data_IF_279178075668
#
_entry.id   IF_279178075668
#
_cell.length_a   1.000
_cell.length_b   1.000
_cell.length_c   1.000
_cell.angle_alpha   90.00
_cell.angle_beta   90.00
_cell.angle_gamma   90.00
#
_symmetry.space_group_name_H-M   'P 1'
#
loop_
_entity.id
_entity.type
_entity.pdbx_description
1 polymer ?
#
# COMPACT_ATOMS: atom_id res chain seq x y z
N UNK A 1 31.80 -12.57 -19.40
CA UNK A 1 30.59 -12.18 -19.92
C UNK A 1 29.18 -12.43 -19.08
N UNK A 2 27.98 -11.39 -19.11
CA UNK A 2 27.11 -11.54 -18.71
C UNK A 2 25.96 -11.45 -19.18
N UNK A 3 25.09 -12.12 -19.81
CA UNK A 3 23.99 -12.51 -20.39
C UNK A 3 22.71 -11.55 -20.04
N UNK A 4 21.59 -10.50 -20.81
CA UNK A 4 20.91 -9.88 -19.97
C UNK A 4 20.12 -10.08 -20.94
N UNK A 5 18.53 -9.91 -21.18
CA UNK A 5 17.21 -10.12 -21.88
C UNK A 5 17.96 -9.73 -23.53
N UNK A 6 18.28 -8.67 -23.21
CA UNK A 6 17.84 -7.98 -24.70
C UNK A 6 19.55 -8.05 -25.11
N UNK A 7 20.57 -8.54 -24.75
CA UNK A 7 21.92 -7.97 -24.62
C UNK A 7 22.86 -8.80 -24.19
N UNK A 8 24.01 -8.88 -24.54
CA UNK A 8 24.96 -9.61 -23.22
C UNK A 8 25.56 -8.61 -23.68
N UNK A 9 26.75 -8.55 -21.79
CA UNK A 9 28.06 -7.54 -21.36
C UNK A 9 28.93 -8.84 -21.65
N UNK A 10 30.26 -7.37 -22.75
CA UNK A 10 31.27 -8.29 -22.98
C UNK A 10 32.57 -7.35 -21.92
N UNK A 11 32.33 -7.53 -21.41
CA UNK A 11 33.83 -6.65 -20.24
C UNK A 11 35.16 -7.12 -20.73
N UNK A 12 35.26 -7.89 -20.98
CA UNK A 12 36.91 -7.68 -21.81
C UNK A 12 37.09 -6.51 -22.87
N UNK A 13 35.62 -6.41 -23.63
CA UNK A 13 35.59 -5.35 -24.79
C UNK A 13 35.11 -4.14 -24.69
N UNK A 14 34.59 -4.05 -23.16
CA UNK A 14 33.82 -3.11 -22.75
C UNK A 14 32.95 -2.51 -23.64
N UNK A 15 31.90 -3.75 -24.39
CA UNK A 15 30.74 -3.57 -25.18
C UNK A 15 29.51 -4.13 -24.39
N UNK A 16 28.27 -3.86 -25.02
CA UNK A 16 27.03 -4.30 -24.66
C UNK A 16 26.34 -4.64 -26.30
N UNK A 17 26.90 -5.66 -26.59
CA UNK A 17 25.99 -6.30 -28.24
C UNK A 17 24.64 -6.59 -27.52
N UNK A 18 23.67 -6.65 -28.86
CA UNK A 18 22.33 -6.97 -28.75
C UNK A 18 22.31 -8.49 -28.78
N UNK A 19 20.88 -8.87 -28.53
CA UNK A 19 21.52 -10.64 -28.62
C UNK A 19 20.50 -10.22 -29.96
N UNK A 20 20.03 -9.12 -30.72
CA UNK A 20 19.35 -9.86 -31.76
C UNK A 20 20.50 -9.77 -33.08
N UNK A 21 20.38 -8.50 -32.71
CA UNK A 21 21.92 -8.17 -34.18
C UNK A 21 23.22 -7.85 -33.29
N UNK A 22 24.36 -8.73 -33.61
CA UNK A 22 25.34 -8.79 -33.50
C UNK A 22 26.35 -7.40 -33.68
N UNK A 23 25.31 -6.55 -34.99
CA UNK A 23 26.09 -5.23 -35.12
C UNK A 23 25.87 -4.31 -34.50
N UNK A 24 24.59 -4.10 -33.23
CA UNK A 24 24.78 -3.40 -32.59
C UNK A 24 25.15 -3.46 -31.54
N UNK A 25 26.18 -2.47 -31.75
CA UNK A 25 27.07 -3.09 -30.27
C UNK A 25 27.02 -1.49 -29.74
N UNK A 26 27.14 -1.38 -28.20
CA UNK A 26 27.54 0.06 -27.89
C UNK A 26 28.39 -0.04 -26.90
N UNK A 27 29.55 0.82 -26.40
CA UNK A 27 30.64 0.77 -25.69
C UNK A 27 30.03 1.19 -24.03
N UNK A 28 30.15 0.49 -23.40
CA UNK A 28 30.33 0.67 -22.21
C UNK A 28 31.06 0.83 -20.85
N UNK A 29 30.46 1.80 -20.14
CA UNK A 29 31.75 2.42 -19.31
C UNK A 29 31.23 2.10 -17.83
N UNK A 30 31.90 1.44 -17.05
CA UNK A 30 31.92 1.40 -16.07
C UNK A 30 32.27 3.19 -15.09
N UNK A 31 30.93 3.13 -14.86
CA UNK A 31 30.71 4.24 -14.23
C UNK A 31 30.55 4.12 -12.47
N UNK A 32 31.77 4.48 -11.46
CA UNK A 32 31.59 5.01 -10.25
C UNK A 32 30.29 5.70 -9.77
N UNK A 33 29.08 5.44 -9.55
CA UNK A 33 28.12 6.30 -8.67
C UNK A 33 28.59 7.11 -7.33
N UNK A 34 28.50 8.13 -7.89
CA UNK A 34 29.16 8.71 -6.30
C UNK A 34 27.76 8.72 -5.76
N UNK A 35 27.67 8.59 -4.31
CA UNK A 35 26.67 8.37 -3.10
C UNK A 35 25.95 9.68 -3.52
N UNK A 36 25.96 10.37 -4.01
CA UNK A 36 25.60 12.08 -4.54
C UNK A 36 24.52 12.08 -5.54
N UNK A 37 24.66 10.98 -6.51
CA UNK A 37 24.29 10.53 -7.37
C UNK A 37 22.51 10.17 -7.42
N UNK A 38 22.55 10.85 -6.82
CA UNK A 38 20.44 10.16 -7.24
C UNK A 38 19.85 10.60 -8.53
N UNK A 39 19.73 8.43 -8.82
CA UNK A 39 18.89 8.14 -10.22
C UNK A 39 17.43 8.41 -9.68
N UNK A 40 16.95 8.88 -9.94
CA UNK A 40 15.43 8.58 -10.13
C UNK A 40 14.64 8.05 -10.91
N UNK A 41 13.37 6.80 -10.24
CA UNK A 41 13.25 6.11 -11.47
C UNK A 41 11.96 6.26 -12.31
N UNK A 42 11.93 6.35 -13.95
CA UNK A 42 11.32 7.38 -14.39
C UNK A 42 9.99 6.86 -15.23
N UNK A 43 9.48 5.52 -14.87
CA UNK A 43 8.21 5.46 -15.32
C UNK A 43 7.48 4.76 -14.47
N UNK A 44 7.91 5.04 -12.82
CA UNK A 44 6.65 4.39 -11.94
C UNK A 44 5.31 5.48 -11.74
N UNK A 45 5.12 6.89 -12.66
CA UNK A 45 4.20 7.77 -12.27
C UNK A 45 3.30 7.52 -13.23
N UNK A 46 3.68 6.98 -14.17
CA UNK A 46 2.42 7.07 -15.11
C UNK A 46 1.22 5.68 -14.88
N UNK A 47 0.30 6.17 -15.38
CA UNK A 47 -1.39 5.71 -14.92
C UNK A 47 -1.59 4.82 -16.39
N UNK A 48 -1.15 3.45 -16.36
CA UNK A 48 -0.65 3.10 -17.55
C UNK A 48 -1.58 1.37 -17.67
N UNK A 49 -2.60 0.92 -17.64
CA UNK A 49 -4.29 1.37 -18.43
C UNK A 49 -5.12 2.18 -17.44
N UNK A 50 -5.02 2.94 -17.85
CA UNK A 50 -6.58 3.62 -17.22
C UNK A 50 -7.35 3.56 -17.94
N UNK A 51 -8.53 2.77 -17.51
CA UNK A 51 -9.44 2.51 -19.16
C UNK A 51 -10.26 4.05 -18.90
N UNK A 52 -9.90 4.95 -20.20
CA UNK A 52 -10.64 6.38 -19.82
C UNK A 52 -12.43 6.03 -19.41
N UNK A 53 -12.77 5.15 -19.84
CA UNK A 53 -14.26 4.86 -19.56
C UNK A 53 -14.04 4.62 -18.07
N UNK A 54 -14.04 3.67 -17.27
CA UNK A 54 -13.98 3.83 -15.69
C UNK A 54 -12.67 3.94 -15.03
N UNK A 55 -11.99 5.10 -14.75
CA UNK A 55 -10.50 5.73 -14.18
C UNK A 55 -10.70 5.00 -12.69
N UNK A 56 -11.81 5.02 -12.39
CA UNK A 56 -12.50 4.89 -10.97
C UNK A 56 -12.92 3.59 -10.25
N UNK A 57 -12.89 2.44 -11.61
CA UNK A 57 -13.56 0.85 -11.68
C UNK A 57 -13.12 0.47 -10.39
N UNK A 58 -14.17 -0.08 -9.69
CA UNK A 58 -13.89 -0.65 -8.17
C UNK A 58 -15.29 -0.82 -7.41
N UNK A 59 -15.82 -1.83 -6.65
CA UNK A 59 -16.90 -2.11 -6.17
C UNK A 59 -15.78 -1.05 -4.34
N UNK A 60 -16.69 -0.07 -3.84
CA UNK A 60 -16.27 0.46 -2.85
C UNK A 60 -15.95 -0.56 -1.58
N UNK A 61 -14.57 -1.06 -1.16
CA UNK A 61 -14.88 -2.22 -0.38
C UNK A 61 -13.03 -1.86 0.31
N UNK A 62 -13.59 -2.71 1.16
CA UNK A 62 -11.92 -2.62 2.60
C UNK A 62 -10.66 -3.05 1.40
N UNK A 63 -11.01 -4.27 0.73
CA UNK A 63 -9.95 -4.80 -0.12
C UNK A 63 -10.33 -4.77 -1.79
N UNK A 64 -9.15 -4.72 -2.64
CA UNK A 64 -9.12 -4.53 -4.07
C UNK A 64 -10.02 -5.80 -4.44
N UNK A 65 -10.50 -5.79 -5.20
CA UNK A 65 -11.26 -6.98 -6.09
C UNK A 65 -10.17 -8.07 -6.12
N UNK A 66 -8.83 -7.86 -6.85
CA UNK A 66 -8.37 -8.57 -7.07
C UNK A 66 -7.22 -9.59 -6.51
N UNK A 67 -7.23 -8.51 -4.72
CA UNK A 67 -7.00 -9.16 -3.95
C UNK A 67 -7.93 -10.46 -3.63
N UNK A 68 -9.37 -10.00 -3.18
CA UNK A 68 -10.04 -10.94 -2.75
C UNK A 68 -10.05 -12.05 -4.14
N UNK A 69 -10.05 -12.20 -5.18
CA UNK A 69 -10.27 -13.07 -6.21
C UNK A 69 -9.24 -13.66 -6.35
N UNK A 70 -7.65 -13.52 -5.64
CA UNK A 70 -6.62 -14.34 -5.51
C UNK A 70 -6.54 -15.02 -4.66
N UNK A 71 -7.21 -14.51 -3.26
CA UNK A 71 -7.69 -15.32 -2.16
C UNK A 71 -8.32 -16.33 -2.32
N UNK A 72 -8.90 -16.05 -3.83
CA UNK A 72 -10.81 -17.25 -3.94
C UNK A 72 -9.78 -18.79 -4.41
N UNK A 73 -8.84 -18.17 -6.10
CA UNK A 73 -7.85 -18.93 -6.49
C UNK A 73 -7.49 -19.67 -6.09
N UNK A 74 -6.79 -18.84 -5.34
CA UNK A 74 -5.83 -19.89 -4.15
C UNK A 74 -6.71 -20.83 -3.10
N UNK A 75 -7.52 -20.56 -2.72
CA UNK A 75 -8.47 -21.04 -1.48
C UNK A 75 -8.37 -20.89 -0.14
N UNK A 76 -7.64 -19.63 -0.03
CA UNK A 76 -7.52 -19.27 1.24
C UNK A 76 -8.66 -18.71 1.94
N UNK A 77 -9.25 -19.41 3.08
CA UNK A 77 -10.01 -18.71 4.07
C UNK A 77 -9.57 -17.35 4.68
N UNK A 78 -10.37 -16.99 5.26
CA UNK A 78 -10.58 -15.25 5.14
C UNK A 78 -9.50 -14.62 6.79
N UNK A 79 -9.47 -15.78 7.68
CA UNK A 79 -8.74 -16.32 8.68
C UNK A 79 -6.99 -17.06 8.55
N UNK A 80 -6.83 -17.28 7.02
CA UNK A 80 -5.87 -17.67 6.58
C UNK A 80 -4.56 -16.92 5.98
N UNK A 81 -4.57 -15.71 6.22
CA UNK A 81 -3.46 -15.14 5.57
C UNK A 81 -2.20 -15.02 5.94
N UNK A 82 -1.42 -15.30 5.11
CA UNK A 82 0.53 -15.52 5.96
C UNK A 82 0.85 -14.84 7.21
N UNK A 83 0.25 -13.95 7.22
CA UNK A 83 0.21 -13.10 8.82
C UNK A 83 -0.38 -14.02 10.18
N UNK A 84 -1.36 -14.71 9.49
CA UNK A 84 -2.04 -15.73 10.73
C UNK A 84 -1.91 -17.30 10.63
N UNK A 85 -1.20 -17.55 9.56
CA UNK A 85 -0.71 -19.08 8.92
C UNK A 85 0.64 -19.33 8.58
N UNK A 86 1.75 -19.48 9.32
CA UNK A 86 2.97 -19.67 8.83
C UNK A 86 2.92 -20.61 7.30
N UNK A 87 2.07 -21.72 8.01
CA UNK A 87 2.27 -22.86 6.63
C UNK A 87 2.17 -22.79 5.55
N UNK A 88 1.06 -21.53 4.69
CA UNK A 88 0.52 -21.41 3.42
C UNK A 88 1.77 -20.58 3.12
N UNK A 89 3.09 -20.03 3.66
CA UNK A 89 4.06 -18.95 3.27
C UNK A 89 4.65 -19.21 2.38
N UNK A 90 5.20 -20.87 2.22
CA UNK A 90 5.88 -21.73 1.70
C UNK A 90 5.30 -21.80 0.53
N UNK A 91 4.09 -22.19 0.57
CA UNK A 91 3.13 -22.11 -0.93
C UNK A 91 3.27 -21.20 -1.68
N UNK A 92 2.73 -20.30 -1.01
CA UNK A 92 2.75 -18.82 -1.57
C UNK A 92 4.04 -18.14 -2.14
N UNK A 93 5.25 -18.39 -1.89
CA UNK A 93 6.25 -18.11 -2.43
C UNK A 93 6.60 -19.11 -3.21
N UNK A 94 6.32 -20.34 -3.31
CA UNK A 94 6.63 -21.11 -4.51
C UNK A 94 5.70 -20.49 -6.16
N UNK A 95 4.52 -20.64 -5.58
CA UNK A 95 3.42 -19.97 -6.57
C UNK A 95 4.22 -18.14 -7.18
N UNK A 96 4.29 -17.65 -6.13
CA UNK A 96 4.92 -16.37 -6.98
C UNK A 96 5.94 -16.26 -7.30
N UNK A 97 7.34 -17.12 -7.60
CA UNK A 97 8.31 -17.52 -7.90
C UNK A 97 8.11 -17.84 -9.50
N UNK A 98 7.18 -18.58 -9.58
CA UNK A 98 6.62 -19.31 -10.65
C UNK A 98 6.25 -18.37 -11.52
N UNK A 99 5.04 -17.74 -10.88
CA UNK A 99 4.18 -16.46 -11.87
C UNK A 99 5.12 -15.82 -12.21
N UNK A 100 6.57 -15.14 -11.33
CA UNK A 100 7.29 -13.80 -12.13
C UNK A 100 8.00 -14.60 -13.29
N UNK A 101 8.47 -16.00 -13.26
CA UNK A 101 9.16 -16.40 -14.40
C UNK A 101 8.20 -16.57 -15.53
N UNK A 102 6.84 -16.70 -15.53
CA UNK A 102 6.16 -16.94 -16.28
C UNK A 102 5.82 -15.96 -16.82
N UNK A 103 5.56 -14.77 -16.40
CA UNK A 103 4.79 -13.48 -16.31
C UNK A 103 5.98 -13.01 -17.38
N UNK A 104 7.14 -13.35 -16.83
CA UNK A 104 8.69 -12.76 -17.47
C UNK A 104 8.69 -13.22 -18.49
N UNK A 105 9.05 -14.26 -19.11
CA UNK A 105 9.27 -14.93 -20.23
C UNK A 105 8.26 -14.36 -21.47
N UNK A 106 6.79 -14.34 -21.07
CA UNK A 106 5.72 -13.30 -22.07
C UNK A 106 5.91 -11.71 -22.18
N UNK A 107 6.79 -11.31 -20.96
CA UNK A 107 7.19 -9.80 -21.70
C UNK A 107 8.58 -10.05 -22.07
N UNK A 108 9.34 -11.08 -22.65
CA UNK A 108 10.89 -10.92 -22.74
C UNK A 108 11.90 -10.48 -21.58
N UNK A 109 11.22 -11.00 -20.63
CA UNK A 109 12.42 -10.68 -19.42
C UNK A 109 12.58 -11.66 -18.65
N UNK A 110 13.32 -12.91 -19.53
CA UNK A 110 13.41 -14.36 -18.69
C UNK A 110 14.23 -14.11 -17.51
N UNK A 111 15.76 -13.47 -18.21
CA UNK A 111 16.63 -13.03 -17.13
C UNK A 111 16.13 -12.36 -16.13
N UNK A 112 15.45 -11.21 -16.12
CA UNK A 112 15.18 -10.43 -14.92
C UNK A 112 14.45 -11.35 -13.78
N UNK A 113 13.49 -12.12 -14.30
CA UNK A 113 12.23 -12.51 -13.87
C UNK A 113 12.95 -13.71 -13.38
N UNK A 114 14.02 -14.46 -13.92
CA UNK A 114 14.10 -15.47 -12.80
C UNK A 114 15.49 -15.22 -11.95
N UNK A 115 16.28 -13.64 -11.82
CA UNK A 115 16.73 -13.13 -11.04
C UNK A 115 16.06 -12.94 -9.70
N UNK A 116 14.71 -12.22 -10.01
CA UNK A 116 13.74 -12.17 -8.96
C UNK A 116 13.26 -13.24 -8.31
N UNK A 117 13.11 -13.89 -9.15
CA UNK A 117 12.54 -15.37 -8.17
C UNK A 117 13.50 -16.07 -7.22
N UNK A 118 14.36 -16.17 -7.31
CA UNK A 118 15.94 -16.26 -6.87
C UNK A 118 15.51 -15.71 -5.91
N UNK A 119 15.54 -14.36 -6.00
CA UNK A 119 15.79 -13.43 -4.79
C UNK A 119 14.53 -13.71 -3.66
N UNK A 120 13.27 -14.02 -4.30
CA UNK A 120 12.05 -14.43 -3.25
C UNK A 120 12.37 -15.69 -3.31
N UNK A 121 13.36 -17.07 -3.40
CA UNK A 121 13.53 -17.76 -3.54
C UNK A 121 14.40 -18.31 -1.78
N UNK A 122 15.40 -17.21 -2.00
CA UNK A 122 16.66 -17.09 -1.12
C UNK A 122 15.94 -16.73 0.33
N UNK A 123 14.28 -16.48 0.64
CA UNK A 123 13.77 -15.52 1.60
C UNK A 123 12.95 -16.95 1.79
N UNK A 124 12.40 -17.96 1.22
CA UNK A 124 11.09 -18.93 1.38
C UNK A 124 11.36 -19.11 2.98
N UNK A 125 12.41 -19.83 3.41
CA UNK A 125 12.38 -20.16 5.25
C UNK A 125 13.07 -18.68 6.06
N UNK A 126 12.61 -17.85 5.68
CA UNK A 126 12.97 -16.78 6.69
C UNK A 126 12.31 -16.24 7.62
N UNK A 127 11.16 -16.43 7.20
CA UNK A 127 9.69 -16.16 7.90
C UNK A 127 8.88 -14.77 7.12
N UNK A 128 7.48 -14.53 7.52
CA UNK A 128 6.87 -13.13 6.37
C UNK A 128 7.72 -12.26 6.38
N UNK A 129 7.76 -11.61 7.32
CA UNK A 129 8.83 -10.07 7.82
C UNK A 129 10.41 -9.74 6.92
N UNK A 130 11.13 -11.13 6.48
CA UNK A 130 11.95 -10.94 5.38
C UNK A 130 11.02 -10.86 4.01
N UNK A 131 10.38 -12.11 3.86
CA UNK A 131 9.81 -12.47 2.42
C UNK A 131 8.97 -11.25 1.85
N UNK A 132 8.21 -10.49 3.00
CA UNK A 132 7.58 -9.49 2.82
C UNK A 132 8.51 -8.03 2.21
N UNK A 133 9.61 -7.94 2.99
CA UNK A 133 10.79 -6.94 2.70
C UNK A 133 11.37 -7.26 0.99
N UNK A 134 11.40 -8.58 0.85
CA UNK A 134 11.89 -8.84 -0.16
C UNK A 134 10.78 -8.50 -1.36
N UNK A 135 9.69 -9.15 -1.37
CA UNK A 135 8.24 -8.57 -2.26
C UNK A 135 8.66 -6.93 -2.04
N UNK A 136 8.46 -6.53 -1.33
CA UNK A 136 8.26 -4.53 -1.52
C UNK A 136 9.56 -4.21 -2.10
N UNK A 137 11.00 -4.62 -2.07
CA UNK A 137 11.88 -4.19 -2.76
C UNK A 137 11.52 -4.65 -4.07
N UNK A 138 11.72 -5.77 -4.64
CA UNK A 138 11.05 -6.36 -6.00
C UNK A 138 10.40 -5.22 -6.48
N UNK A 139 9.04 -5.22 -5.73
CA UNK A 139 8.19 -4.09 -6.01
C UNK A 139 8.34 -2.57 -6.43
N UNK A 140 9.74 -2.36 -6.09
CA UNK A 140 10.54 -1.06 -5.90
C UNK A 140 11.63 -0.76 -6.77
N UNK A 141 11.84 -2.03 -7.76
CA UNK A 141 12.66 -2.00 -8.62
C UNK A 141 12.00 -1.76 -9.91
N UNK A 142 13.12 -0.86 -10.86
CA UNK A 142 12.20 -0.78 -12.36
C UNK A 142 12.51 -1.69 -13.21
N UNK A 143 11.55 -2.67 -12.95
CA UNK A 143 10.85 -3.86 -13.73
C UNK A 143 10.07 -3.94 -14.39
N UNK A 144 9.47 -5.11 -15.00
CA UNK A 144 8.39 -5.38 -15.92
C UNK A 144 7.12 -5.97 -14.55
N UNK A 145 8.11 -6.18 -13.46
CA UNK A 145 7.10 -7.08 -12.49
C UNK A 145 6.18 -5.73 -11.69
N UNK A 146 6.50 -4.77 -11.90
CA UNK A 146 5.25 -3.95 -10.65
C UNK A 146 4.48 -3.26 -11.78
N UNK A 147 5.31 -2.89 -13.21
CA UNK A 147 4.25 -2.52 -14.22
C UNK A 147 3.07 -3.55 -14.57
N UNK A 148 3.29 -4.81 -14.71
CA UNK A 148 2.43 -5.83 -15.06
C UNK A 148 1.66 -6.01 -13.98
N UNK A 149 1.66 -6.13 -12.78
CA UNK A 149 1.33 -6.18 -11.70
C UNK A 149 0.04 -5.33 -11.32
N UNK A 150 0.32 -3.43 -11.54
CA UNK A 150 -0.27 -2.53 -11.48
C UNK A 150 -1.21 -2.52 -12.73
N UNK A 151 -1.24 -2.97 -13.80
CA UNK A 151 -1.37 -2.97 -15.35
C UNK A 151 -2.46 -3.67 -15.06
N UNK A 152 -2.67 -5.49 -14.90
CA UNK A 152 -3.47 -5.76 -14.58
C UNK A 152 -4.82 -5.63 -13.66
N UNK A 153 -3.96 -5.14 -12.24
CA UNK A 153 -4.84 -5.12 -11.27
C UNK A 153 -5.75 -3.61 -11.71
N UNK A 154 -5.61 -2.66 -12.41
CA UNK A 154 -6.07 -1.72 -13.10
C UNK A 154 -7.31 -1.91 -13.60
N UNK A 155 -7.30 -3.14 -14.40
CA UNK A 155 -8.12 -3.87 -15.60
C UNK A 155 -9.66 -4.42 -14.22
N UNK A 156 -9.44 -4.76 -13.46
CA UNK A 156 -10.61 -5.03 -12.43
C UNK A 156 -11.73 -4.07 -12.57
N UNK A 157 -13.09 -4.84 -13.04
CA UNK A 157 -14.22 -4.31 -13.01
C UNK A 157 -14.45 -4.34 -14.85
N UNK A 158 -13.11 -4.38 -15.21
CA UNK A 158 -13.89 -4.11 -16.86
C UNK A 158 -13.93 -4.99 -17.12
N UNK A 159 -15.28 -5.74 -17.93
CA UNK A 159 -16.09 -6.65 -18.57
C UNK A 159 -14.75 -6.96 -19.64
N UNK A 160 -14.84 -5.68 -20.52
CA UNK A 160 -14.28 -6.26 -21.78
C UNK A 160 -12.68 -7.01 -21.63
N UNK A 161 -11.65 -6.85 -20.11
CA UNK A 161 -10.54 -7.38 -20.23
C UNK A 161 -10.83 -8.01 -19.11
N UNK A 162 -11.97 -8.95 -18.03
CA UNK A 162 -11.83 -9.97 -17.68
C UNK A 162 -11.36 -11.25 -17.47
N UNK A 163 -11.19 -11.29 -18.87
CA UNK A 163 -10.37 -12.46 -19.21
C UNK A 163 -8.73 -12.41 -19.20
N UNK A 164 -8.35 -11.40 -19.00
CA UNK A 164 -7.13 -10.76 -19.26
C UNK A 164 -6.80 -10.82 -17.46
N UNK A 165 -7.10 -10.21 -16.62
CA UNK A 165 -6.75 -10.04 -15.30
C UNK A 165 -6.79 -11.35 -14.65
N UNK A 166 -8.53 -12.16 -14.81
CA UNK A 166 -8.60 -13.54 -14.87
C UNK A 166 -7.43 -14.36 -14.90
N UNK A 167 -7.03 -14.72 -15.66
CA UNK A 167 -5.94 -15.44 -15.83
C UNK A 167 -4.51 -15.22 -15.00
N UNK A 168 -4.21 -13.94 -14.90
CA UNK A 168 -3.23 -12.87 -14.00
C UNK A 168 -3.18 -13.81 -12.34
N UNK A 169 -4.59 -14.18 -12.23
CA UNK A 169 -5.25 -14.60 -10.79
C UNK A 169 -4.01 -15.30 -10.35
N UNK A 170 -3.30 -16.66 -11.44
CA UNK A 170 -2.63 -17.76 -10.91
C UNK A 170 -1.34 -17.38 -10.53
N UNK A 171 -0.93 -16.62 -11.49
CA UNK A 171 1.02 -15.70 -11.86
C UNK A 171 0.96 -14.61 -10.41
N UNK A 172 0.49 -13.75 -10.68
CA UNK A 172 0.67 -12.16 -9.90
C UNK A 172 -0.11 -12.38 -8.68
N UNK A 173 -1.15 -13.31 -8.48
CA UNK A 173 -1.99 -12.96 -6.86
C UNK A 173 -0.96 -13.75 -6.24
N UNK A 174 -0.73 -14.45 -5.90
CA UNK A 174 0.16 -14.88 -4.93
C UNK A 174 1.71 -13.81 -4.42
N UNK A 175 2.08 -13.85 -5.45
CA UNK A 175 3.15 -12.25 -4.97
C UNK A 175 2.31 -11.23 -4.44
N UNK A 176 1.05 -10.77 -5.17
CA UNK A 176 0.53 -9.75 -4.19
C UNK A 176 -0.19 -9.74 -2.82
N UNK A 177 -0.72 -10.67 -2.59
CA UNK A 177 -0.83 -11.37 -1.82
C UNK A 177 0.12 -11.38 0.13
N UNK A 178 1.66 -11.63 -0.52
CA UNK A 178 2.55 -11.40 -0.10
C UNK A 178 3.14 -10.32 0.08
N UNK A 179 2.84 -9.17 -1.14
CA UNK A 179 3.19 -7.84 -0.45
C UNK A 179 1.82 -7.10 0.23
N UNK A 180 1.05 -7.28 0.07
CA UNK A 180 -0.43 -6.72 0.61
C UNK A 180 -0.35 -7.17 2.46
N UNK A 181 -0.37 -8.36 2.62
CA UNK A 181 -0.48 -8.60 4.08
C UNK A 181 1.31 -8.68 5.04
N UNK A 182 1.25 -6.89 4.96
CA UNK A 182 2.31 -6.13 5.48
C UNK A 182 2.28 -6.69 7.12
N UNK A 183 3.31 -7.53 7.53
CA UNK A 183 3.49 -8.02 8.99
C UNK A 183 3.95 -6.62 9.64
N UNK A 184 4.60 -5.25 9.38
CA UNK A 184 4.60 -4.63 9.86
C UNK A 184 3.77 -2.96 10.43
N UNK A 185 2.39 -2.84 9.35
CA UNK A 185 1.61 -2.57 9.48
C UNK A 185 0.36 -2.72 9.52
N UNK A 186 0.11 -2.51 10.87
CA UNK A 186 -1.38 -2.89 11.20
C UNK A 186 -2.08 -1.53 11.80
N UNK A 187 -1.81 -0.28 11.50
CA UNK A 187 -2.45 0.68 11.64
C UNK A 187 -2.33 1.59 10.28
N UNK A 188 -3.35 1.69 10.19
CA UNK A 188 -3.67 3.28 9.20
C UNK A 188 -3.13 4.21 9.20
N UNK A 189 -2.88 4.98 8.26
CA UNK A 189 -2.17 6.41 8.03
C UNK A 189 -3.36 7.38 8.45
N UNK A 190 -3.12 8.11 9.60
CA UNK A 190 -4.27 8.95 9.55
C UNK A 190 -3.64 10.63 9.95
N UNK A 191 -4.50 11.50 10.16
CA UNK A 191 -4.40 13.00 10.74
C UNK A 191 -3.80 13.84 9.65
N UNK A 192 -4.28 13.57 8.39
CA UNK A 192 -4.30 14.59 7.08
C UNK A 192 -2.69 14.45 6.73
N UNK A 193 -2.13 13.61 6.91
CA UNK A 193 -0.61 13.71 6.57
C UNK A 193 -1.04 13.88 5.07
N UNK A 194 0.07 14.72 4.09
CA UNK A 194 0.00 14.82 2.89
C UNK A 194 1.07 13.86 1.82
N UNK A 195 0.41 13.17 1.13
CA UNK A 195 1.50 12.43 0.06
C UNK A 195 1.51 12.88 -1.31
N UNK A 196 2.21 12.59 -2.14
CA UNK A 196 2.27 13.53 -3.32
C UNK A 196 2.67 12.23 -4.76
N UNK A 197 1.84 12.16 -5.83
CA UNK A 197 2.54 11.39 -6.70
C UNK A 197 2.43 12.47 -8.75
N UNK A 198 3.32 12.15 -8.88
CA UNK A 198 3.39 12.58 -10.28
C UNK A 198 2.91 11.56 -10.97
N UNK A 199 2.09 12.13 -12.68
CA UNK A 199 2.06 11.24 -13.10
C UNK A 199 1.43 12.15 -14.92
N UNK A 200 1.56 10.54 -16.18
CA UNK A 200 1.04 11.55 -17.18
C UNK A 200 -0.08 11.00 -17.36
N UNK A 201 -1.13 11.89 -17.86
CA UNK A 201 -2.43 11.67 -17.83
C UNK A 201 -2.83 12.26 -19.64
N UNK A 202 -3.87 11.59 -20.18
CA UNK A 202 -4.35 12.54 -21.68
C UNK A 202 -5.38 13.74 -20.80
N UNK A 203 -5.58 14.31 -21.65
CA UNK A 203 -6.43 15.97 -21.24
C UNK A 203 -7.91 15.38 -21.14
N UNK A 204 -8.15 14.09 -22.13
CA UNK A 204 -9.79 13.41 -21.58
C UNK A 204 -9.96 13.04 -19.87
N UNK A 205 -8.41 12.68 -19.79
CA UNK A 205 -8.58 12.01 -18.36
C UNK A 205 -9.10 13.43 -17.08
N UNK A 206 -7.69 14.07 -17.56
CA UNK A 206 -8.18 15.15 -16.66
C UNK A 206 -9.26 15.96 -16.70
N UNK A 207 -9.91 15.81 -17.65
CA UNK A 207 -11.31 16.40 -18.21
C UNK A 207 -12.12 15.68 -17.13
N UNK A 208 -12.39 14.88 -17.03
CA UNK A 208 -12.73 13.86 -16.36
C UNK A 208 -12.74 13.69 -14.88
N UNK A 209 -11.48 14.31 -14.18
CA UNK A 209 -11.42 14.23 -12.89
C UNK A 209 -11.74 16.00 -12.41
N UNK A 210 -11.85 17.06 -13.56
CA UNK A 210 -12.77 18.55 -13.44
C UNK A 210 -13.88 17.99 -13.38
N UNK A 211 -14.53 17.07 -13.87
CA UNK A 211 -15.93 16.94 -14.10
C UNK A 211 -16.38 16.25 -12.78
N UNK A 212 -15.84 15.28 -11.99
CA UNK A 212 -15.93 14.86 -11.20
C UNK A 212 -15.61 15.41 -10.14
N UNK A 213 -14.73 16.20 -9.93
CA UNK A 213 -14.78 17.59 -8.75
C UNK A 213 -15.93 18.20 -8.15
N UNK A 214 -16.72 18.17 -9.13
CA UNK A 214 -17.81 18.95 -9.27
C UNK A 214 -19.03 18.23 -8.46
N UNK A 215 -19.00 17.15 -8.10
CA UNK A 215 -19.79 16.08 -7.72
C UNK A 215 -19.01 15.68 -6.48
N UNK A 216 -19.81 16.27 -4.95
CA UNK A 216 -19.49 16.06 -3.93
C UNK A 216 -19.50 14.17 -3.09
N UNK A 217 -20.91 13.58 -4.11
CA UNK A 217 -20.42 11.89 -3.78
C UNK A 217 -20.13 11.47 -4.68
N UNK A 218 -19.34 11.40 -5.21
CA UNK A 218 -18.32 10.24 -6.29
C UNK A 218 -17.09 10.13 -5.50
N UNK A 219 -17.20 9.12 -5.19
CA UNK A 219 -16.02 8.22 -4.57
C UNK A 219 -15.36 7.31 -5.73
N UNK A 220 -13.55 7.16 -5.56
CA UNK A 220 -12.97 6.67 -6.93
C UNK A 220 -12.20 5.55 -5.64
N UNK A 221 -11.35 4.71 -6.18
CA UNK A 221 -10.71 4.06 -5.28
C UNK A 221 -9.77 3.66 -6.18
N UNK A 222 -8.65 3.28 -5.60
CA UNK A 222 -7.14 2.13 -6.40
C UNK A 222 -7.23 1.22 -6.05
N UNK A 223 -7.14 0.82 -7.14
CA UNK A 223 -7.86 -1.20 -7.17
C UNK A 223 -5.96 -1.79 -7.54
N UNK A 224 -4.99 -0.71 -7.66
CA UNK A 224 -3.54 -0.81 -7.79
C UNK A 224 -2.68 -0.99 -6.87
N UNK A 225 -1.50 -1.48 -6.37
CA UNK A 225 -0.84 -0.78 -5.34
C UNK A 225 -0.57 0.85 -6.18
N UNK A 226 -0.12 2.20 -5.05
CA UNK A 226 -0.24 2.93 -5.72
C UNK A 226 1.08 3.48 -4.98
N UNK A 227 1.88 3.61 -5.51
CA UNK A 227 3.45 4.43 -5.10
C UNK A 227 3.08 5.82 -4.89
N UNK A 228 3.57 6.54 -4.19
CA UNK A 228 3.28 8.01 -3.95
C UNK A 228 4.82 8.46 -2.76
N UNK A 229 5.16 9.84 -2.74
CA UNK A 229 5.69 10.17 -2.15
C UNK A 229 5.50 10.76 -1.25
N UNK A 230 6.19 10.96 -0.21
CA UNK A 230 6.57 11.89 1.19
C UNK A 230 6.63 13.52 0.45
N UNK A 231 7.75 13.07 -0.36
CA UNK A 231 8.73 14.55 -0.38
C UNK A 231 8.23 15.16 -1.96
N UNK A 232 7.22 16.09 -2.10
CA UNK A 232 6.36 17.19 -3.02
C UNK A 232 7.75 16.92 -4.28
N UNK A 233 8.56 17.63 -3.65
CA UNK A 233 9.51 17.96 -4.79
C UNK A 233 10.03 17.32 -5.30
N UNK A 234 10.45 15.97 -5.08
CA UNK A 234 10.77 14.93 -6.38
C UNK A 234 9.08 14.32 -6.49
N UNK A 235 7.88 13.83 -5.95
CA UNK A 235 6.70 13.63 -6.97
C UNK A 235 6.86 14.93 -8.24
N UNK A 236 6.76 15.80 -7.87
CA UNK A 236 6.61 17.09 -9.06
C UNK A 236 7.50 17.35 -10.09
N UNK A 237 8.61 16.36 -9.78
CA UNK A 237 9.48 16.01 -11.66
C UNK A 237 8.70 15.72 -12.09
N UNK A 238 7.58 14.82 -11.98
CA UNK A 238 7.03 13.62 -12.85
C UNK A 238 6.06 14.10 -13.63
N UNK A 239 5.82 13.92 -14.92
CA UNK A 239 4.38 13.95 -15.67
C UNK A 239 3.86 15.67 -15.77
N UNK A 240 3.10 15.44 -16.54
CA UNK A 240 1.73 16.83 -16.41
C UNK A 240 1.19 16.96 -15.62
N UNK A 241 1.15 15.77 -14.13
CA UNK A 241 -0.08 16.11 -13.32
C UNK A 241 0.46 15.80 -12.28
N UNK A 242 0.26 16.44 -10.87
CA UNK A 242 0.76 16.01 -9.47
C UNK A 242 -0.75 15.70 -8.89
N UNK A 243 -0.44 14.81 -8.33
CA UNK A 243 -1.41 14.32 -7.31
C UNK A 243 -1.09 14.65 -6.16
N UNK A 244 -2.48 15.86 -5.27
CA UNK A 244 -1.54 16.14 -3.86
C UNK A 244 -2.72 15.14 -3.29
N UNK A 245 -2.54 14.44 -1.87
CA UNK A 245 -2.99 13.32 -1.72
C UNK A 245 -3.49 13.38 0.21
N UNK A 246 -4.34 14.47 0.57
CA UNK A 246 -4.35 14.12 1.78
C UNK A 246 -5.02 12.83 2.60
N UNK A 247 -4.27 12.57 3.43
CA UNK A 247 -4.58 11.22 4.02
C UNK A 247 -5.66 11.41 5.38
N UNK A 248 -6.70 11.42 5.02
CA UNK A 248 -7.54 11.42 6.29
C UNK A 248 -7.54 9.86 7.25
N UNK A 249 -7.01 8.67 6.03
CA UNK A 249 -7.63 7.35 6.62
C UNK A 249 -7.20 6.18 6.00
N UNK A 250 -6.18 5.98 5.72
CA UNK A 250 -5.38 5.03 4.47
C UNK A 250 -4.37 3.96 5.27
N UNK A 251 -4.98 2.61 4.62
CA UNK A 251 -3.43 2.01 4.54
C UNK A 251 -2.44 1.66 3.77
N UNK A 252 -1.12 2.38 4.14
CA UNK A 252 0.14 2.45 3.59
C UNK A 252 1.39 2.57 4.31
N UNK A 253 2.11 1.67 3.56
CA UNK A 253 3.74 1.31 3.89
C UNK A 253 4.55 2.29 3.15
N UNK A 254 5.67 2.53 4.66
CA UNK A 254 6.80 3.19 3.98
C UNK A 254 7.64 2.53 3.63
N UNK A 255 8.03 2.45 2.39
CA UNK A 255 9.51 1.56 1.77
C UNK A 255 10.32 2.46 1.21
N UNK A 256 10.86 3.65 2.21
CA UNK A 256 11.84 4.54 1.69
C UNK A 256 13.17 3.66 2.38
N UNK A 257 13.01 3.16 3.42
CA UNK A 257 14.72 2.27 3.89
C UNK A 257 14.54 0.67 2.72
N UNK A 258 13.66 0.34 2.21
CA UNK A 258 13.51 -0.71 1.13
C UNK A 258 13.79 -0.52 -0.48
N UNK A 259 13.25 0.76 -0.67
CA UNK A 259 13.03 1.22 -2.13
C UNK A 259 14.70 1.34 -2.21
N UNK A 260 14.90 0.95 -3.85
CA UNK A 260 15.96 1.22 -4.86
C UNK A 260 16.18 2.33 -4.68
N UNK A 261 15.07 3.31 -4.29
CA UNK A 261 15.04 4.88 -4.34
C UNK A 261 14.34 5.72 -3.15
N UNK A 262 16.21 5.44 -2.11
CA UNK A 262 15.73 5.89 -0.98
C UNK A 262 14.95 7.52 -1.11
N UNK A 263 15.81 8.28 -1.34
CA UNK A 263 15.36 9.96 -1.21
C UNK A 263 14.04 10.37 -2.28
N UNK A 264 13.46 9.28 -2.66
CA UNK A 264 11.98 9.40 -3.24
C UNK A 264 11.08 9.18 -2.10
N UNK A 265 11.22 9.23 -1.03
CA UNK A 265 10.57 8.98 0.68
C UNK A 265 9.03 7.64 -0.09
N UNK A 266 9.28 6.74 -0.72
CA UNK A 266 8.40 6.09 -1.16
C UNK A 266 6.80 6.11 -0.38
N UNK A 267 6.22 6.08 -0.23
CA UNK A 267 5.16 5.66 0.79
C UNK A 267 4.24 4.72 -0.36
N UNK A 268 3.85 3.57 0.15
CA UNK A 268 3.06 2.87 -0.83
C UNK A 268 1.79 2.29 -0.74
N UNK A 269 0.67 3.11 -0.83
CA UNK A 269 -1.12 3.25 -0.75
C UNK A 269 -1.40 1.66 -1.24
N UNK A 270 -2.06 1.02 -0.20
CA UNK A 270 -2.77 -0.12 -0.24
C UNK A 270 -3.99 -0.24 -1.47
N UNK A 271 -4.05 -0.86 -2.30
CA UNK A 271 -5.20 -1.73 -3.28
C UNK A 271 -6.11 -1.79 -2.24
N UNK A 272 -7.24 -1.01 -2.39
CA UNK A 272 -9.08 -0.43 -2.05
C UNK A 272 -8.84 0.79 -1.25
N UNK A 273 -7.53 1.55 -0.92
CA UNK A 273 -7.97 2.38 -0.84
C UNK A 273 -8.81 3.91 -1.34
N UNK A 274 -9.92 4.04 -0.92
CA UNK A 274 -11.02 4.87 -1.47
C UNK A 274 -10.41 6.74 -1.57
N UNK A 275 -11.31 7.32 -2.07
CA UNK A 275 -10.92 8.88 -2.40
C UNK A 275 -11.65 9.56 -2.88
N UNK A 276 -11.96 11.10 -2.39
CA UNK A 276 -13.15 12.16 -3.07
C UNK A 276 -11.95 12.79 -4.01
N UNK A 277 -12.40 13.65 -5.13
CA UNK A 277 -11.63 14.36 -5.40
C UNK A 277 -12.40 16.12 -4.99
N UNK A 278 -11.35 16.58 -4.26
CA UNK A 278 -11.88 17.80 -3.47
C UNK A 278 -11.62 19.35 -4.64
N UNK A 279 -10.62 18.72 -6.00
CA UNK A 279 -10.62 20.02 -6.75
C UNK A 279 -9.34 19.75 -7.81
N UNK A 280 -9.81 20.11 -9.07
CA UNK A 280 -8.13 20.17 -9.92
C UNK A 280 -8.31 21.47 -10.42
N UNK A 281 -6.48 21.99 -10.52
CA UNK A 281 -6.38 23.47 -10.60
C UNK A 281 -5.19 23.22 -11.53
N UNK A 282 -4.53 24.08 -12.54
CA UNK A 282 -3.85 24.33 -13.64
C UNK A 282 -2.71 25.25 -12.97
N UNK A 283 -1.75 25.02 -12.94
CA UNK A 283 -0.01 25.63 -12.27
C UNK A 283 0.53 26.30 -13.68
N UNK A 284 0.15 27.38 -14.11
CA UNK A 284 1.06 27.66 -15.99
C UNK A 284 2.38 28.39 -15.58
N UNK A 285 2.54 28.34 -14.36
CA UNK A 285 3.68 28.78 -14.32
C UNK A 285 4.80 27.31 -14.44
N UNK A 286 3.91 26.46 -13.76
CA UNK A 286 4.68 24.91 -13.87
C UNK A 286 4.11 24.01 -14.99
N UNK A 287 3.70 24.61 -15.70
CA UNK A 287 2.74 24.28 -16.94
C UNK A 287 2.26 22.37 -16.23
N UNK A 288 1.83 22.20 -14.99
CA UNK A 288 0.84 21.36 -14.45
C UNK A 288 -0.05 21.14 -13.93
N UNK A 289 -1.36 19.93 -14.16
CA UNK A 289 -2.28 20.01 -13.78
C UNK A 289 -1.93 19.45 -11.92
N UNK A 290 -2.77 20.03 -11.02
CA UNK A 290 -2.97 19.82 -9.64
C UNK A 290 -3.97 19.38 -9.38
N UNK A 291 -3.98 18.03 -9.01
CA UNK A 291 -5.69 17.13 -8.69
C UNK A 291 -5.65 16.67 -6.97
N UNK A 292 -6.30 17.36 -6.33
CA UNK A 292 -6.42 17.21 -4.83
C UNK A 292 -7.24 16.01 -4.64
N UNK A 293 -6.70 15.16 -3.41
CA UNK A 293 -7.56 14.12 -3.26
C UNK A 293 -7.72 14.36 -2.13
N UNK A 294 -8.63 13.60 -0.84
CA UNK A 294 -8.61 13.20 -0.04
C UNK A 294 -9.07 11.23 0.18
N UNK A 295 -7.91 11.08 0.92
CA UNK A 295 -8.04 9.50 0.89
C UNK A 295 -8.63 9.14 2.27
N UNK A 296 -9.41 7.96 2.10
CA UNK A 296 -10.29 7.21 2.96
C UNK A 296 -10.51 6.01 2.88
N UNK A 297 -10.51 5.24 3.91
CA UNK A 297 -10.65 3.74 3.81
C UNK A 297 -12.43 3.48 4.18
N UNK A 298 -13.23 3.33 3.36
CA UNK A 298 -14.50 3.13 3.87
C UNK A 298 -15.12 2.51 4.86
N UNK A 299 -15.49 3.66 6.30
CA UNK A 299 -15.73 3.11 7.04
C UNK A 299 -17.30 3.26 7.18
N UNK A 300 -18.01 2.91 6.32
CA UNK A 300 -19.35 2.75 6.07
C UNK A 300 -20.39 1.74 5.68
N UNK A 301 -19.19 0.80 5.82
CA UNK A 301 -20.19 -0.89 6.15
C UNK A 301 -19.96 -1.08 7.90
N UNK A 302 -21.09 -0.99 7.93
CA UNK A 302 -21.06 -1.41 9.78
C UNK A 302 -20.42 -2.91 9.67
N UNK A 303 -20.05 -3.32 8.74
CA UNK A 303 -19.13 -4.18 9.15
C UNK A 303 -18.05 -4.42 9.86
N UNK A 304 -17.71 -3.02 8.81
CA UNK A 304 -15.95 -2.59 8.93
C UNK A 304 -15.67 -2.16 10.59
N UNK A 305 -16.78 -1.58 11.68
CA UNK A 305 -17.30 -1.43 13.21
C UNK A 305 -16.47 -2.97 13.31
N UNK A 306 -17.02 -4.22 13.31
CA UNK A 306 -17.64 -5.77 13.61
C UNK A 306 -16.05 -6.07 13.11
N UNK A 307 -15.47 -6.17 12.25
CA UNK A 307 -14.07 -6.41 11.61
C UNK A 307 -13.09 -5.62 12.54
N UNK A 308 -12.91 -4.01 12.67
CA UNK A 308 -12.20 -3.68 13.29
C UNK A 308 -12.22 -3.96 15.37
N UNK A 309 -13.26 -4.00 15.42
CA UNK A 309 -13.79 -4.71 16.96
C UNK A 309 -12.84 -6.42 16.73
N UNK A 310 -13.17 -7.49 16.08
CA UNK A 310 -12.44 -8.25 15.94
C UNK A 310 -10.97 -8.39 15.60
N UNK A 311 -10.63 -7.69 14.98
CA UNK A 311 -9.19 -7.74 14.46
C UNK A 311 -8.09 -6.91 16.00
N UNK A 312 -9.02 -5.60 16.59
CA UNK A 312 -8.91 -4.93 17.30
C UNK A 312 -8.72 -6.10 18.89
N UNK A 313 -9.83 -7.15 19.39
CA UNK A 313 -9.87 -7.97 20.12
C UNK A 313 -9.11 -8.77 20.00
N UNK A 314 -8.31 -9.65 19.04
CA UNK A 314 -7.67 -10.49 18.90
C UNK A 314 -6.27 -9.65 19.07
N UNK A 315 -5.87 -8.67 19.00
CA UNK A 315 -4.67 -8.03 18.88
C UNK A 315 -4.43 -8.27 20.45
N UNK A 316 -5.60 -7.71 21.27
CA UNK A 316 -5.30 -7.60 22.92
C UNK A 316 -5.40 -9.30 23.93
N UNK A 317 -6.10 -10.15 22.65
CA UNK A 317 -5.89 -11.44 23.24
C UNK A 317 -4.48 -11.92 23.09
N UNK A 318 -3.83 -11.83 22.14
CA UNK A 318 -2.38 -12.34 22.40
C UNK A 318 -1.18 -11.46 22.93
N UNK A 319 -1.56 -10.49 23.55
CA UNK A 319 -0.82 -9.84 25.03
C UNK A 319 -0.96 -10.69 25.84
N UNK A 320 -2.13 -11.28 26.24
CA UNK A 320 -2.00 -11.54 27.40
C UNK A 320 -2.27 -13.20 28.03
N UNK A 321 -1.91 -13.80 27.23
CA UNK A 321 -1.26 -15.42 26.89
C UNK A 321 -0.28 -15.30 26.69
N UNK A 322 1.23 -14.59 27.67
CA UNK A 322 2.51 -14.75 27.54
C UNK A 322 3.43 -14.61 28.45
N UNK A 323 2.95 -14.83 30.08
CA UNK A 323 3.86 -15.05 30.86
C UNK A 323 4.54 -16.28 31.05
N UNK A 324 6.06 -16.48 31.33
CA UNK A 324 6.09 -17.95 31.35
C UNK A 324 5.74 -18.42 33.20
N UNK A 325 6.05 -19.58 33.25
CA UNK A 325 6.24 -20.42 34.79
C UNK A 325 7.51 -20.63 34.67
N UNK A 326 8.07 -20.53 35.66
CA UNK A 326 9.17 -21.13 36.36
C UNK A 326 9.34 -20.99 37.93
N UNK A 327 9.40 -21.92 38.80
CA UNK A 327 9.22 -22.45 40.01
C UNK A 327 10.66 -21.71 40.89
N UNK A 328 10.48 -21.41 41.77
CA UNK A 328 9.61 -21.46 43.57
C UNK A 328 10.36 -20.99 44.90
N UNK A 329 9.54 -21.58 45.45
CA UNK A 329 9.49 -21.87 46.99
C UNK A 329 10.41 -20.52 47.84
N UNK A 330 9.87 -20.10 48.90
CA UNK A 330 9.42 -20.12 49.96
C UNK A 330 8.66 -18.77 50.86
N UNK A 331 7.94 -19.53 51.46
CA UNK A 331 7.44 -18.43 53.36
C UNK A 331 6.99 -17.76 53.40
N UNK A 332 5.54 -17.66 54.27
CA UNK A 332 5.32 -17.03 54.76
C UNK A 332 4.41 -15.75 54.33
N UNK A 333 3.14 -15.81 55.28
CA UNK A 333 1.79 -15.03 55.66
C UNK A 333 1.89 -13.90 56.68
N UNK A 334 0.91 -12.70 56.83
CA UNK A 334 -0.22 -11.94 56.34
C UNK A 334 0.08 -11.15 56.42
N UNK A 335 -0.71 -9.67 55.16
CA UNK A 335 -1.39 -8.92 55.87
C UNK A 335 -2.22 -7.74 54.70
N UNK A 336 -3.40 -7.36 55.02
CA UNK A 336 -4.01 -6.70 54.08
C UNK A 336 -3.54 -5.63 53.89
N UNK A 337 -3.55 -4.45 52.97
CA UNK A 337 -3.50 -3.47 52.83
C UNK A 337 -3.79 -2.49 51.28
N UNK A 338 -5.04 -1.61 51.30
CA UNK A 338 -5.25 -1.18 50.03
C UNK A 338 -4.65 -0.31 49.54
N UNK A 339 -4.70 0.39 48.24
CA UNK A 339 -4.64 1.43 47.97
C UNK A 339 -4.03 1.37 46.72
N UNK A 340 -3.99 1.19 45.39
CA UNK A 340 -3.60 1.52 44.19
C UNK A 340 -3.97 2.24 42.97
N UNK A 341 -3.05 3.76 43.43
CA UNK A 341 -3.41 5.33 42.99
C UNK A 341 -3.36 4.84 41.13
N UNK A 342 -4.41 5.35 40.74
CA UNK A 342 -4.23 5.25 39.25
C UNK A 342 -4.10 6.85 38.82
N UNK A 343 -2.65 7.45 38.61
CA UNK A 343 -2.69 8.31 37.83
C UNK A 343 -3.18 8.33 35.95
N UNK A 344 -4.09 8.63 36.00
CA UNK A 344 -4.29 9.34 34.31
C UNK A 344 -3.83 10.29 34.45
N UNK A 345 -2.52 11.17 33.22
CA UNK A 345 -2.18 11.53 32.57
C UNK A 345 -3.18 12.64 31.74
N UNK A 346 -3.70 13.78 32.43
CA UNK A 346 -5.04 14.52 31.77
C UNK A 346 -4.13 15.18 30.07
N UNK A 347 -4.58 14.85 29.39
CA UNK A 347 -4.50 15.36 27.66
C UNK A 347 -5.47 16.52 27.78
N UNK A 348 -4.47 18.14 28.21
CA UNK A 348 -5.62 19.30 27.98
C UNK A 348 -5.22 19.81 26.35
N UNK A 349 -5.37 19.00 25.47
CA UNK A 349 -5.20 19.75 23.94
C UNK A 349 -7.09 20.05 23.59
N UNK A 350 -7.00 21.59 23.55
CA UNK A 350 -8.80 22.09 23.12
C UNK A 350 -9.09 21.30 21.79
N UNK A 351 -10.01 21.18 21.44
CA UNK A 351 -10.95 21.01 20.35
C UNK A 351 -11.97 21.50 19.51
N UNK A 352 -12.13 21.08 18.34
CA UNK A 352 -13.31 21.93 17.57
C UNK A 352 -14.51 21.04 18.17
N UNK A 353 -16.04 21.76 17.89
CA UNK A 353 -16.58 20.71 17.64
C UNK A 353 -17.83 21.91 16.91
N UNK A 354 -19.19 21.09 16.14
CA UNK A 354 -19.93 21.81 15.70
C UNK A 354 -21.12 22.05 16.67
N UNK A 355 -21.68 23.81 16.30
CA UNK A 355 -22.86 23.45 17.29
C UNK A 355 -23.93 22.65 16.20
N UNK A 356 -25.25 22.81 16.86
CA UNK A 356 -26.61 22.34 16.23
C UNK A 356 -26.98 23.23 14.73
N UNK A 357 -26.17 24.23 14.45
CA UNK A 357 -26.56 25.21 13.28
C UNK A 357 -25.23 24.66 12.53
N UNK A 358 -24.25 23.83 12.72
CA UNK A 358 -22.95 22.82 11.97
C UNK A 358 -22.46 23.77 11.87
N UNK A 359 -21.82 24.92 12.93
CA UNK A 359 -20.76 26.08 12.76
C UNK A 359 -19.77 25.64 13.53
N UNK A 360 -18.26 25.43 13.27
CA UNK A 360 -17.39 25.03 13.92
C UNK A 360 -16.87 26.18 14.83
N UNK A 361 -16.81 25.64 15.85
CA UNK A 361 -15.78 26.46 17.46
C UNK A 361 -15.17 25.62 18.05
N UNK A 362 -14.38 26.50 18.41
CA UNK A 362 -13.33 26.15 19.64
C UNK A 362 -13.77 25.95 21.01
N UNK A 363 -13.48 24.47 21.41
CA UNK A 363 -13.41 24.35 22.62
C UNK A 363 -12.21 24.66 23.73
N UNK A 364 -11.70 25.76 24.15
CA UNK A 364 -10.36 25.95 24.52
C UNK A 364 -10.34 24.92 25.91
N UNK A 365 -10.68 24.84 26.55
CA UNK A 365 -11.36 24.19 27.46
C UNK A 365 -11.49 22.82 27.86
N UNK A 366 -11.86 21.94 26.80
CA UNK A 366 -11.79 20.33 27.02
C UNK A 366 -13.12 19.84 27.35
N UNK A 367 -14.23 21.37 27.73
CA UNK A 367 -14.88 21.22 28.78
C UNK A 367 -16.50 20.04 28.17
N UNK A 368 -16.56 20.48 26.83
CA UNK A 368 -18.03 19.56 26.27
C UNK A 368 -17.39 18.17 26.28
N UNK A 369 -15.84 17.85 25.74
CA UNK A 369 -15.87 16.70 25.58
C UNK A 369 -15.70 15.83 26.83
N UNK A 370 -15.66 16.73 28.28
CA UNK A 370 -15.78 16.17 29.59
C UNK A 370 -17.26 15.60 29.73
N UNK A 371 -18.20 16.56 29.32
CA UNK A 371 -19.41 16.24 29.71
C UNK A 371 -20.48 15.23 28.48
N UNK A 372 -19.85 14.77 27.29
CA UNK A 372 -20.24 14.05 26.39
C UNK A 372 -19.65 12.87 27.19
N UNK A 373 -18.74 12.40 27.59
CA UNK A 373 -18.19 11.38 28.31
C UNK A 373 -18.89 10.79 29.34
N UNK A 374 -19.50 12.03 29.99
CA UNK A 374 -19.78 11.35 31.72
C UNK A 374 -21.33 11.29 31.25
N UNK A 375 -21.89 11.90 30.32
CA UNK A 375 -23.13 11.12 29.77
C UNK A 375 -23.24 9.93 28.99
N UNK A 376 -22.59 9.45 28.35
CA UNK A 376 -22.16 8.68 28.31
C UNK A 376 -21.80 7.02 29.11
N UNK A 377 -20.91 7.56 29.94
CA UNK A 377 -20.90 6.81 31.24
C UNK A 377 -22.10 6.48 32.31
N UNK A 378 -23.41 6.92 31.61
CA UNK A 378 -24.67 7.40 32.69
C UNK A 378 -25.67 6.72 31.69
N UNK A 379 -25.04 6.47 30.38
CA UNK A 379 -26.35 5.66 29.76
C UNK A 379 -26.83 3.92 30.15
N UNK A 380 -27.95 3.72 30.56
CA UNK A 380 -28.77 2.53 31.15
C UNK A 380 -27.96 1.27 29.96
N UNK A 381 -27.63 0.29 30.29
CA UNK A 381 -27.07 -0.89 29.77
C UNK A 381 -28.44 -1.34 29.26
N UNK A 382 -29.28 -1.52 28.00
CA UNK A 382 -30.24 -2.33 27.92
C UNK A 382 -29.33 -4.26 27.76
N UNK A 383 -30.00 -5.10 28.17
CA UNK A 383 -29.70 -6.32 28.48
C UNK A 383 -30.79 -6.79 27.42
N UNK A 384 -30.36 -7.47 25.99
CA UNK A 384 -31.38 -8.32 25.50
C UNK A 384 -31.23 -9.57 25.42
N UNK A 385 -32.45 -10.14 25.84
CA UNK A 385 -32.29 -11.49 25.65
C UNK A 385 -32.38 -12.29 24.11
#
# INVERSE_FOLDING_TARGET
MATLDDVYIDFENNIQISNNDINDQKPIQRQVRRRTDTHLREERFTMNPISAKNPFSGLQGWTSDFIVHAKKELKLKKDKLPSNDSRIIQMLVDRATQGIIEEGKLAGKTCEAEWMANQLMQEKNNGLKRIWKCCARLYTMESFLYKKINETMRLIGSKEHENVWRSKLRTFGPFCILLWDDPYNHLPLTGGKMLYRGANLSDDLIAQYVQLSRSSDQRGSFQAFTSSSRNRAKAEQFGNVLFVLRVNYAYTTDLSQLSEYPDEEEELIHPGVCFTIDGVRYDPVKNKHEIYLTLTHNVDDDRANSVTRLYNGFCRGASAILLPVMEGLNAARPGPSAGGDYRISRMTNGGFYRDRNGTLREDPTGTLADDCYRRAQQAPRYDFD
#
